data_IF_415943226282
#
_entry.id   IF_415943226282
#
_cell.length_a   1.000
_cell.length_b   1.000
_cell.length_c   1.000
_cell.angle_alpha   90.00
_cell.angle_beta   90.00
_cell.angle_gamma   90.00
#
_symmetry.space_group_name_H-M   'P 1'
#
loop_
_entity.id
_entity.type
_entity.pdbx_description
1 polymer ?
#
# COMPACT_ATOMS: atom_id res chain seq x y z
N UNK A 1 5.69 -21.45 13.48
CA UNK A 1 5.20 -20.02 14.48
C UNK A 1 3.63 -19.27 13.42
N UNK A 2 3.21 -18.89 14.62
CA UNK A 2 2.08 -17.85 14.32
C UNK A 2 2.64 -16.24 13.80
N UNK A 3 2.31 -15.38 13.07
CA UNK A 3 2.52 -14.34 12.78
C UNK A 3 1.42 -13.24 13.20
N UNK A 4 1.36 -11.85 13.36
CA UNK A 4 0.42 -11.22 13.87
C UNK A 4 -0.79 -11.19 12.95
N UNK A 5 -0.94 -11.33 11.54
CA UNK A 5 -2.12 -11.90 11.03
C UNK A 5 -2.99 -12.62 10.83
N UNK A 6 -2.12 -14.09 11.65
CA UNK A 6 -2.92 -15.17 12.00
C UNK A 6 -3.30 -14.68 13.11
N UNK A 7 -3.09 -14.44 14.26
CA UNK A 7 -4.06 -13.83 15.44
C UNK A 7 -4.21 -12.83 15.99
N UNK A 8 -4.64 -11.94 14.80
CA UNK A 8 -5.32 -10.45 15.32
C UNK A 8 -6.43 -10.29 13.86
N UNK A 9 -7.09 -11.94 13.89
CA UNK A 9 -8.47 -12.08 12.95
C UNK A 9 -9.77 -11.55 13.50
N UNK A 10 -9.65 -11.75 15.01
CA UNK A 10 -10.77 -10.78 15.53
C UNK A 10 -10.53 -10.17 16.70
N UNK A 11 -9.38 -9.60 17.10
CA UNK A 11 -8.99 -8.69 17.73
C UNK A 11 -9.11 -7.39 17.65
N UNK A 12 -10.04 -6.53 18.53
CA UNK A 12 -10.49 -5.24 18.90
C UNK A 12 -9.49 -4.17 18.22
N UNK A 13 -9.24 -3.19 17.67
CA UNK A 13 -8.22 -2.09 17.48
C UNK A 13 -7.77 -1.53 18.82
N UNK A 14 -9.18 -1.62 19.87
CA UNK A 14 -8.67 -0.52 21.31
C UNK A 14 -8.01 -0.98 21.84
N UNK A 15 -8.15 -2.98 21.81
CA UNK A 15 -7.32 -3.87 22.56
C UNK A 15 -5.94 -3.35 22.24
N UNK A 16 -5.39 -3.60 20.86
CA UNK A 16 -4.23 -3.02 20.28
C UNK A 16 -3.27 -1.94 21.27
N UNK A 17 -4.55 -0.20 20.95
CA UNK A 17 -4.44 0.87 21.50
C UNK A 17 -3.76 0.39 22.97
N UNK A 18 -4.47 -0.05 23.89
CA UNK A 18 -4.25 0.21 25.16
C UNK A 18 -3.07 -1.17 25.62
N UNK A 19 -2.66 -2.06 25.06
CA UNK A 19 -1.51 -3.01 24.66
C UNK A 19 0.03 -1.85 24.65
N UNK A 20 -0.76 -1.08 24.16
CA UNK A 20 0.48 -0.27 23.43
C UNK A 20 1.23 0.77 24.49
N UNK A 21 -0.30 1.58 25.23
CA UNK A 21 -0.11 2.18 26.29
C UNK A 21 0.46 1.70 27.28
N UNK A 22 -0.37 0.81 27.92
CA UNK A 22 0.66 -0.63 28.80
C UNK A 22 2.00 -0.47 28.27
N UNK A 23 2.50 -1.25 27.54
CA UNK A 23 3.89 -0.93 26.94
C UNK A 23 4.70 0.33 27.18
N UNK A 24 3.87 1.36 26.69
CA UNK A 24 5.23 2.87 27.00
C UNK A 24 5.09 2.96 28.69
N UNK A 25 4.15 3.14 29.36
CA UNK A 25 4.05 3.00 31.05
C UNK A 25 4.81 2.64 31.43
N UNK A 26 5.26 1.07 30.63
CA UNK A 26 6.44 -0.03 31.33
C UNK A 26 8.02 0.70 31.05
N UNK A 27 7.81 0.88 29.90
CA UNK A 27 9.23 1.89 29.04
C UNK A 27 9.65 2.66 30.07
N UNK A 28 8.80 3.62 30.24
CA UNK A 28 8.96 4.91 31.16
C UNK A 28 9.69 4.52 32.57
N UNK A 29 9.27 3.81 33.16
CA UNK A 29 9.59 2.92 34.79
C UNK A 29 11.12 1.86 34.32
N UNK A 30 10.92 1.97 32.75
CA UNK A 30 12.26 0.56 32.57
C UNK A 30 13.63 0.86 33.63
N UNK A 31 14.49 -0.40 33.83
CA UNK A 31 15.93 -0.57 34.41
C UNK A 31 16.44 -0.50 33.44
N UNK A 32 17.47 0.32 33.05
CA UNK A 32 18.53 0.34 32.16
C UNK A 32 19.11 -0.50 32.04
N UNK A 33 19.56 -1.69 33.16
CA UNK A 33 20.50 -2.47 32.93
C UNK A 33 19.72 -3.54 32.59
N UNK A 34 18.30 -3.72 32.35
CA UNK A 34 17.81 -4.77 31.27
C UNK A 34 17.68 -4.33 29.85
N UNK A 35 18.48 -3.93 28.89
CA UNK A 35 17.80 -3.28 27.45
C UNK A 35 17.06 -5.15 26.58
N UNK A 36 15.86 -4.18 25.78
CA UNK A 36 15.13 -5.32 24.63
C UNK A 36 15.28 -4.73 23.39
N UNK A 37 15.43 -5.72 22.64
CA UNK A 37 15.71 -5.63 21.29
C UNK A 37 14.92 -6.29 20.59
N UNK A 38 14.45 -5.25 19.17
CA UNK A 38 13.90 -5.86 17.74
C UNK A 38 15.02 -6.73 16.95
N UNK A 39 14.63 -7.70 16.82
CA UNK A 39 15.76 -8.47 15.75
C UNK A 39 15.42 -7.92 14.45
N UNK A 40 15.89 -7.73 13.92
CA UNK A 40 15.39 -7.06 12.16
C UNK A 40 15.59 -7.95 10.94
N UNK A 41 15.21 -9.20 10.47
CA UNK A 41 15.43 -9.76 9.48
C UNK A 41 16.91 -8.91 8.82
N UNK A 42 17.77 -9.68 8.55
CA UNK A 42 19.37 -9.39 7.73
C UNK A 42 19.82 -7.75 8.19
N UNK A 43 19.70 -7.29 9.29
CA UNK A 43 20.56 -6.32 10.01
C UNK A 43 20.40 -6.45 11.26
N UNK A 44 20.90 -5.46 11.85
CA UNK A 44 21.46 -5.88 13.18
C UNK A 44 20.21 -5.44 14.08
N UNK A 45 19.97 -5.76 15.45
CA UNK A 45 19.33 -6.07 16.83
C UNK A 45 18.91 -4.20 17.07
N UNK A 46 18.03 -3.33 16.87
CA UNK A 46 17.53 -1.88 17.67
C UNK A 46 17.12 -2.16 19.25
N UNK A 47 17.93 -1.69 19.85
CA UNK A 47 17.70 -1.20 21.63
C UNK A 47 16.33 -0.44 21.24
N UNK A 48 15.37 -1.46 22.08
CA UNK A 48 13.34 -0.66 22.21
C UNK A 48 14.19 0.56 23.12
N UNK A 49 14.40 2.03 23.16
CA UNK A 49 14.04 2.75 24.24
C UNK A 49 12.92 4.26 24.02
N UNK A 50 13.02 4.93 25.12
CA UNK A 50 11.89 6.12 24.98
C UNK A 50 12.01 6.96 23.73
N UNK A 51 13.26 7.01 22.87
CA UNK A 51 13.90 8.15 22.28
C UNK A 51 13.26 7.81 20.64
N UNK A 52 13.25 6.64 20.35
CA UNK A 52 12.81 5.41 19.18
C UNK A 52 11.54 5.08 19.10
N UNK A 53 10.65 4.98 20.20
CA UNK A 53 9.38 4.49 20.07
C UNK A 53 8.11 5.41 19.98
N UNK A 54 7.22 5.54 19.24
CA UNK A 54 6.07 6.52 19.55
C UNK A 54 4.73 6.21 18.89
N UNK A 55 4.05 6.62 19.02
CA UNK A 55 2.07 6.05 18.94
C UNK A 55 2.31 6.82 16.78
N UNK A 56 2.06 5.46 16.43
CA UNK A 56 1.69 6.05 15.24
C UNK A 56 0.13 5.98 15.07
N UNK A 57 -0.95 6.49 13.98
CA UNK A 57 -2.65 6.60 13.41
C UNK A 57 -2.38 5.25 12.26
N UNK A 58 -3.18 3.92 12.96
CA UNK A 58 -3.26 3.15 11.55
C UNK A 58 -4.14 3.00 10.44
N UNK A 59 -5.23 4.23 10.72
CA UNK A 59 -6.23 5.01 9.63
C UNK A 59 -6.07 6.84 9.31
N UNK A 60 -4.67 6.76 8.88
CA UNK A 60 -4.56 8.16 8.39
C UNK A 60 -4.61 8.91 9.68
N UNK A 61 -5.70 10.12 8.76
CA UNK A 61 -5.78 11.37 9.82
C UNK A 61 -7.04 10.94 10.90
N UNK A 62 -7.41 9.46 11.17
CA UNK A 62 -7.93 9.15 12.27
C UNK A 62 -7.20 8.55 13.35
N UNK A 63 -7.28 9.77 14.36
CA UNK A 63 -6.58 9.21 15.28
C UNK A 63 -7.40 8.42 16.77
N UNK A 64 -8.15 7.98 16.08
CA UNK A 64 -8.77 7.07 17.03
C UNK A 64 -7.84 5.27 17.75
N UNK A 65 -7.49 4.93 16.64
CA UNK A 65 -6.66 3.53 16.57
C UNK A 65 -5.29 3.60 16.51
N UNK A 66 -4.39 3.99 17.61
CA UNK A 66 -3.23 3.91 17.34
C UNK A 66 -2.25 2.84 18.04
N UNK A 67 -1.03 2.55 17.47
CA UNK A 67 -0.12 1.39 17.73
C UNK A 67 1.18 2.07 18.03
N UNK A 68 2.17 1.21 19.20
CA UNK A 68 3.29 1.67 18.94
C UNK A 68 4.54 1.10 17.60
N UNK A 69 5.05 2.22 17.55
CA UNK A 69 6.13 2.11 16.03
C UNK A 69 7.57 2.16 16.57
N UNK A 70 8.29 1.54 16.12
CA UNK A 70 9.61 1.25 17.28
C UNK A 70 10.33 2.05 15.22
N UNK A 71 10.98 3.07 15.45
CA UNK A 71 12.21 4.09 14.73
C UNK A 71 13.62 3.95 14.88
N UNK A 72 14.28 4.08 13.69
CA UNK A 72 15.85 3.64 13.25
C UNK A 72 16.13 4.89 14.14
N UNK A 73 17.18 4.77 14.85
CA UNK A 73 17.80 5.66 16.30
C UNK A 73 18.66 6.52 14.78
N UNK A 74 19.12 6.61 13.78
CA UNK A 74 19.49 7.37 13.11
C UNK A 74 18.71 8.18 12.24
N UNK A 75 17.81 7.60 12.20
CA UNK A 75 16.22 8.00 11.24
C UNK A 75 15.04 8.23 11.93
N UNK A 76 14.41 8.58 12.51
CA UNK A 76 13.28 9.00 13.47
C UNK A 76 12.41 9.16 12.87
N UNK A 77 12.12 9.45 11.49
CA UNK A 77 11.11 9.28 10.81
C UNK A 77 10.37 7.96 9.91
N UNK A 78 11.75 6.97 10.56
CA UNK A 78 11.64 5.44 9.39
C UNK A 78 11.50 4.12 10.55
N UNK A 79 10.45 4.25 10.55
CA UNK A 79 9.28 3.21 11.54
C UNK A 79 10.07 1.68 10.57
N UNK A 80 9.96 0.81 12.00
CA UNK A 80 10.46 -0.74 11.43
C UNK A 80 9.90 -1.80 12.03
N UNK A 81 9.43 -1.64 12.54
CA UNK A 81 8.52 -2.69 13.89
C UNK A 81 7.24 -2.08 14.64
N UNK A 82 6.57 -2.63 14.89
CA UNK A 82 4.95 -2.66 15.49
C UNK A 82 4.49 -3.64 16.74
N UNK A 83 4.45 -2.54 17.99
CA UNK A 83 4.12 -3.53 18.61
C UNK A 83 2.56 -4.17 19.09
N UNK A 84 2.44 -5.02 18.71
CA UNK A 84 1.21 -6.11 18.77
C UNK A 84 1.02 -6.95 19.32
N UNK A 85 -0.11 -7.05 20.55
CA UNK A 85 -0.28 -7.92 21.24
C UNK A 85 0.75 -8.70 22.35
N UNK A 86 1.28 -7.57 22.95
CA UNK A 86 2.04 -7.06 23.68
C UNK A 86 3.75 -7.90 23.57
N UNK A 87 4.08 -7.55 21.75
CA UNK A 87 5.00 -8.15 21.63
C UNK A 87 5.46 -7.12 20.66
N UNK A 88 6.66 -7.07 20.25
CA UNK A 88 7.41 -6.32 19.24
C UNK A 88 7.48 -7.33 18.02
N UNK A 89 7.32 -7.16 16.85
CA UNK A 89 7.21 -7.66 15.68
C UNK A 89 7.97 -6.58 14.48
N UNK A 90 8.97 -7.41 13.99
CA UNK A 90 9.55 -6.53 12.58
C UNK A 90 8.51 -6.24 11.71
N UNK A 91 8.71 -5.45 10.75
CA UNK A 91 7.64 -4.89 9.42
C UNK A 91 7.71 -6.33 8.53
N UNK A 92 9.21 -7.05 8.46
CA UNK A 92 9.15 -8.08 7.65
C UNK A 92 8.32 -9.27 8.50
N UNK A 93 8.04 -9.57 9.40
CA UNK A 93 7.65 -10.38 9.89
C UNK A 93 6.35 -10.41 10.12
N UNK A 94 5.66 -8.80 9.89
CA UNK A 94 4.10 -8.59 10.07
C UNK A 94 4.00 -8.91 8.66
N UNK A 95 4.63 -9.28 7.48
CA UNK A 95 4.08 -9.63 6.18
C UNK A 95 3.80 -11.01 5.47
N UNK A 96 4.29 -11.63 6.99
CA UNK A 96 4.45 -13.30 6.85
C UNK A 96 3.18 -13.86 7.74
N UNK A 97 2.41 -15.34 6.75
CA UNK A 97 1.64 -15.98 7.67
C UNK A 97 2.18 -17.38 8.14
N UNK A 98 1.53 -18.09 8.88
CA UNK A 98 1.99 -19.20 9.10
C UNK A 98 1.31 -20.58 8.09
N UNK A 99 0.37 -19.71 7.50
CA UNK A 99 -0.50 -20.86 6.61
C UNK A 99 0.14 -20.38 4.72
N UNK A 100 0.95 -21.39 4.68
CA UNK A 100 1.88 -21.67 3.15
C UNK A 100 1.16 -21.49 2.15
N UNK A 101 -0.16 -21.70 2.12
CA UNK A 101 -1.75 -21.55 1.38
C UNK A 101 -2.54 -20.58 1.06
N UNK A 102 -1.65 -19.71 2.01
CA UNK A 102 -2.21 -18.14 2.06
C UNK A 102 -1.89 -17.40 0.51
N UNK A 103 -2.23 -17.82 -0.77
CA UNK A 103 -1.96 -16.74 -1.87
C UNK A 103 -3.00 -16.42 -2.74
N UNK A 104 -2.07 -15.97 -3.92
CA UNK A 104 -3.55 -14.30 -4.56
C UNK A 104 -3.78 -13.31 -3.93
N UNK A 105 -4.96 -12.68 -4.41
CA UNK A 105 -5.35 -11.50 -3.81
C UNK A 105 -6.63 -11.60 -3.04
N UNK A 106 -6.13 -10.98 -1.88
CA UNK A 106 -7.16 -11.44 -0.91
C UNK A 106 -7.63 -10.10 -0.33
N UNK A 107 -9.15 -10.28 -0.08
CA UNK A 107 -9.96 -8.79 0.17
C UNK A 107 -9.48 -8.82 1.64
N UNK A 108 -8.86 -7.40 2.02
CA UNK A 108 -8.74 -7.27 3.06
C UNK A 108 -10.02 -6.86 4.14
N UNK A 109 -10.17 -7.65 5.67
CA UNK A 109 -11.81 -8.26 5.95
C UNK A 109 -10.90 -7.92 7.79
N UNK A 110 -9.59 -7.95 8.34
CA UNK A 110 -9.35 -7.90 9.35
C UNK A 110 -8.42 -7.26 9.98
N UNK A 111 -8.46 -6.72 11.11
CA UNK A 111 -7.50 -6.06 11.88
C UNK A 111 -6.06 -6.57 11.21
N UNK A 112 -5.87 -7.63 11.51
CA UNK A 112 -4.99 -8.14 11.15
C UNK A 112 -4.03 -8.06 9.58
N UNK A 113 -4.76 -7.98 8.85
CA UNK A 113 -4.56 -7.76 7.26
C UNK A 113 -4.63 -6.31 6.94
N UNK A 114 -5.60 -5.30 7.92
CA UNK A 114 -5.34 -3.86 7.94
C UNK A 114 -4.01 -3.27 8.07
N UNK A 115 -3.16 -3.93 9.12
CA UNK A 115 -1.90 -3.95 9.59
C UNK A 115 -1.16 -4.56 8.49
N UNK A 116 -1.14 -5.20 8.01
CA UNK A 116 -0.59 -5.75 7.07
C UNK A 116 -0.31 -4.43 5.94
N UNK A 117 -1.84 -4.29 5.24
CA UNK A 117 -1.86 -3.51 4.22
C UNK A 117 -1.06 -2.29 4.80
N UNK A 118 -0.89 -1.50 6.28
CA UNK A 118 -0.46 -0.57 6.87
C UNK A 118 0.74 -0.29 6.85
N UNK A 119 1.51 -2.08 6.72
CA UNK A 119 3.52 -2.14 6.73
C UNK A 119 3.61 -2.34 5.60
N UNK A 120 2.89 -2.52 4.59
CA UNK A 120 3.13 -2.28 3.21
C UNK A 120 3.49 -0.50 2.55
N UNK A 121 1.85 -0.59 2.31
CA UNK A 121 1.92 1.17 1.92
C UNK A 121 3.23 2.00 3.16
N UNK A 122 3.30 2.22 4.64
CA UNK A 122 3.42 3.11 5.14
C UNK A 122 5.14 2.58 5.86
N UNK A 123 5.11 1.32 5.74
CA UNK A 123 6.65 0.73 6.11
C UNK A 123 7.60 0.46 4.94
N UNK A 124 7.15 -0.28 4.25
CA UNK A 124 8.28 -1.11 3.15
C UNK A 124 7.80 0.22 1.58
N UNK A 125 6.82 0.61 1.26
CA UNK A 125 7.19 1.40 0.37
C UNK A 125 7.39 2.58 0.79
N UNK A 126 7.27 3.61 1.81
CA UNK A 126 8.12 4.95 2.38
C UNK A 126 8.96 4.83 2.63
N UNK A 127 9.78 3.68 3.09
CA UNK A 127 11.01 3.72 4.07
C UNK A 127 12.18 2.98 3.24
N UNK A 128 11.89 1.63 2.47
CA UNK A 128 12.58 0.86 1.88
C UNK A 128 12.66 1.38 -0.03
N UNK A 129 11.64 1.39 -0.54
CA UNK A 129 11.21 1.01 -1.85
C UNK A 129 10.60 2.48 -2.70
N UNK A 130 10.17 3.47 -2.32
CA UNK A 130 9.67 4.18 -2.70
C UNK A 130 10.92 4.81 -3.72
N UNK A 131 10.83 5.54 -4.99
CA UNK A 131 11.86 6.44 -5.64
C UNK A 131 11.50 7.70 -5.24
N UNK A 132 12.81 8.54 -5.21
CA UNK A 132 12.78 9.95 -5.02
C UNK A 132 11.69 10.63 -5.46
N UNK A 133 11.49 10.46 -6.89
CA UNK A 133 10.46 10.80 -7.52
C UNK A 133 8.91 10.77 -7.47
N UNK A 134 8.80 9.10 -6.49
CA UNK A 134 7.30 8.84 -6.63
C UNK A 134 6.70 9.72 -5.27
N UNK A 135 5.34 9.95 -5.49
CA UNK A 135 4.25 10.51 -4.82
C UNK A 135 4.23 9.27 -2.92
N UNK A 136 4.08 9.84 -2.07
CA UNK A 136 3.95 9.37 -1.38
C UNK A 136 2.51 8.95 -1.06
N UNK A 137 2.22 7.15 -1.09
CA UNK A 137 0.40 7.12 -1.05
C UNK A 137 -0.04 7.64 0.38
N UNK A 138 -1.17 7.84 0.63
CA UNK A 138 -2.21 8.13 1.60
C UNK A 138 -2.51 7.05 2.33
N UNK A 139 -2.84 7.06 3.64
CA UNK A 139 -2.78 5.55 4.45
C UNK A 139 -4.45 5.59 3.98
N UNK A 140 -4.74 4.48 4.34
CA UNK A 140 -5.96 4.05 3.69
C UNK A 140 -7.13 4.08 5.14
N UNK A 141 -8.60 4.38 4.87
CA UNK A 141 -9.06 4.77 6.31
C UNK A 141 -9.56 3.27 6.90
N UNK A 142 -10.22 3.16 7.44
CA UNK A 142 -10.82 1.85 8.52
C UNK A 142 -11.32 0.90 7.01
N UNK A 143 -11.89 1.29 6.54
CA UNK A 143 -13.07 0.59 5.93
C UNK A 143 -13.04 0.55 4.55
N UNK A 144 -11.70 1.23 3.63
CA UNK A 144 -11.55 1.63 2.56
C UNK A 144 -11.48 0.19 1.89
N UNK A 145 -11.94 -0.29 0.57
CA UNK A 145 -11.70 -1.54 -0.04
C UNK A 145 -9.93 -1.57 -0.18
N UNK A 146 -9.25 -3.07 -0.10
CA UNK A 146 -8.19 -2.89 -0.65
C UNK A 146 -8.15 -4.69 -0.71
N UNK A 147 -7.09 -5.16 -1.83
CA UNK A 147 -6.78 -6.20 -1.54
C UNK A 147 -5.24 -6.47 -1.22
N UNK A 148 -4.95 -7.81 -0.79
CA UNK A 148 -3.36 -8.20 -0.68
C UNK A 148 -3.08 -8.89 -1.41
N UNK A 149 -1.78 -8.59 -2.24
CA UNK A 149 -1.51 -10.11 -2.85
C UNK A 149 -0.54 -11.15 -2.05
N UNK A 150 -0.90 -11.83 -2.04
CA UNK A 150 0.20 -13.13 -1.12
C UNK A 150 0.72 -13.98 -2.21
N UNK A 151 2.09 -14.37 -1.79
CA UNK A 151 2.79 -15.40 -2.62
C UNK A 151 3.19 -16.37 -1.03
N UNK A 152 2.83 -17.54 -1.38
CA UNK A 152 3.82 -18.70 -0.38
C UNK A 152 3.56 -17.92 0.83
N UNK A 153 2.51 -17.24 1.48
CA UNK A 153 2.15 -17.33 3.11
C UNK A 153 3.10 -15.70 2.69
N UNK A 154 3.43 -14.99 2.01
CA UNK A 154 4.33 -13.80 2.10
C UNK A 154 3.10 -12.79 1.55
N UNK A 155 2.53 -11.62 2.03
CA UNK A 155 2.57 -10.16 1.45
C UNK A 155 3.41 -9.71 -0.06
N UNK A 156 3.01 -9.25 -0.51
CA UNK A 156 4.33 -9.32 -1.77
C UNK A 156 3.72 -8.09 -2.42
N UNK A 157 2.48 -7.44 -2.38
CA UNK A 157 1.65 -5.90 -2.57
C UNK A 157 0.52 -5.83 -2.17
N UNK A 158 -0.03 -5.63 -2.72
CA UNK A 158 -1.44 -4.90 -2.59
C UNK A 158 -2.15 -3.68 -3.72
N UNK A 159 -3.35 -3.55 -3.44
CA UNK A 159 -4.15 -2.57 -4.24
C UNK A 159 -5.56 -2.06 -3.38
N UNK A 160 -5.41 -0.67 -3.47
CA UNK A 160 -6.85 -0.10 -2.94
C UNK A 160 -7.86 0.61 -3.63
N UNK A 161 -9.28 0.77 -3.77
CA UNK A 161 -10.39 1.33 -4.26
C UNK A 161 -11.08 2.23 -3.74
N UNK A 162 -11.49 3.67 -4.00
CA UNK A 162 -12.17 4.50 -3.48
C UNK A 162 -13.56 3.66 -4.99
N UNK A 163 -14.77 3.38 -3.96
CA UNK A 163 -15.77 2.73 -4.96
C UNK A 163 -16.58 3.94 -5.52
N UNK A 164 -17.35 3.77 -6.30
CA UNK A 164 -18.34 4.27 -6.59
C UNK A 164 -19.24 5.16 -6.26
N UNK A 165 -20.18 6.25 -5.87
CA UNK A 165 -20.79 6.85 -4.70
C UNK A 165 -20.34 7.18 -3.29
N UNK A 166 -18.88 6.50 -2.76
CA UNK A 166 -18.82 6.62 -1.92
C UNK A 166 -18.31 8.27 -1.73
N UNK A 167 -17.93 8.74 -0.50
CA UNK A 167 -18.08 10.33 -0.26
C UNK A 167 -16.21 10.51 -0.10
N UNK A 168 -16.24 11.16 -1.20
CA UNK A 168 -14.49 11.77 -0.95
C UNK A 168 -14.30 12.41 0.40
N UNK A 169 -13.23 11.66 1.33
CA UNK A 169 -12.80 12.36 2.67
C UNK A 169 -12.23 13.48 2.08
N UNK A 170 -11.82 14.40 1.31
CA UNK A 170 -10.76 15.24 0.76
C UNK A 170 -12.02 16.70 0.23
N UNK A 171 -13.24 16.16 -0.01
CA UNK A 171 -14.07 16.82 -0.65
C UNK A 171 -15.65 16.80 0.40
N UNK A 172 -15.76 17.94 0.82
CA UNK A 172 -17.25 17.64 2.03
C UNK A 172 -18.53 17.21 1.42
N UNK A 173 -18.73 17.37 0.65
CA UNK A 173 -19.94 17.32 -0.44
C UNK A 173 -19.48 16.42 -1.42
N UNK A 174 -18.76 15.87 -2.03
CA UNK A 174 -18.75 14.54 -3.67
C UNK A 174 -18.66 13.62 -3.09
N UNK A 175 -19.01 12.81 -4.09
CA UNK A 175 -19.07 11.34 -4.00
C UNK A 175 -18.10 11.29 -5.34
N UNK A 176 -17.45 9.59 -5.48
CA UNK A 176 -16.88 9.34 -6.73
C UNK A 176 -17.74 8.96 -7.52
N UNK A 177 -17.20 9.45 -9.02
CA UNK A 177 -18.20 9.21 -10.09
C UNK A 177 -18.36 7.90 -10.62
N UNK A 178 -17.10 7.09 -10.33
CA UNK A 178 -17.16 5.96 -10.85
C UNK A 178 -15.47 5.10 -9.89
N UNK A 179 -15.70 3.55 -10.28
CA UNK A 179 -14.69 3.04 -9.12
C UNK A 179 -13.21 3.80 -9.65
N UNK A 180 -12.25 4.04 -8.58
CA UNK A 180 -11.19 4.29 -8.50
C UNK A 180 -10.12 3.66 -8.51
N UNK A 181 -9.00 2.93 -8.88
CA UNK A 181 -8.09 2.06 -8.26
C UNK A 181 -6.88 3.09 -7.89
N UNK A 182 -7.18 3.65 -6.40
CA UNK A 182 -6.43 4.80 -5.36
C UNK A 182 -4.87 4.05 -5.68
N UNK A 183 -4.57 3.36 -4.99
CA UNK A 183 -3.48 2.72 -4.88
C UNK A 183 -2.88 1.49 -5.71
N UNK A 184 -1.59 1.22 -5.42
CA UNK A 184 -0.86 -0.08 -6.13
C UNK A 184 0.06 -0.21 -5.87
N UNK A 185 0.53 -1.41 -5.43
CA UNK A 185 1.78 -1.46 -4.83
C UNK A 185 2.28 -2.87 -4.73
N UNK A 186 3.33 -3.31 -5.40
CA UNK A 186 4.67 -4.52 -5.57
C UNK A 186 5.37 -4.48 -4.95
N UNK A 187 6.00 -4.83 -4.46
CA UNK A 187 7.39 -5.30 -3.49
C UNK A 187 7.85 -5.00 -4.60
N UNK A 188 9.98 -4.48 -4.89
CA UNK A 188 10.42 -4.38 -5.71
C UNK A 188 11.16 -5.47 -6.05
N UNK A 189 11.32 -6.60 -5.14
CA UNK A 189 11.37 -8.30 -5.40
C UNK A 189 10.73 -9.20 -5.73
N UNK A 190 9.39 -8.07 -6.06
CA UNK A 190 8.51 -9.51 -6.86
C UNK A 190 8.06 -8.10 -8.30
N UNK A 191 8.39 -7.27 -8.51
CA UNK A 191 8.24 -6.73 -9.80
C UNK A 191 8.39 -7.84 -10.86
N UNK A 192 7.99 -7.21 -12.35
CA UNK A 192 7.92 -7.97 -13.52
C UNK A 192 7.79 -9.54 -13.61
N UNK A 193 6.70 -9.62 -12.48
CA UNK A 193 6.17 -11.29 -12.49
C UNK A 193 4.70 -10.82 -12.89
N UNK A 194 4.39 -9.90 -13.27
CA UNK A 194 3.04 -10.33 -14.01
C UNK A 194 2.30 -9.58 -13.24
N UNK A 195 2.72 -9.44 -11.38
CA UNK A 195 1.53 -9.04 -10.82
C UNK A 195 0.97 -7.72 -10.38
N UNK A 196 1.48 -6.76 -11.70
CA UNK A 196 0.66 -5.57 -11.73
C UNK A 196 -0.69 -5.61 -12.80
N UNK A 197 -0.23 -6.59 -13.60
CA UNK A 197 -1.36 -7.07 -14.19
C UNK A 197 -2.68 -7.49 -13.86
N UNK A 198 -2.00 -8.66 -13.01
CA UNK A 198 -2.65 -9.57 -12.26
C UNK A 198 -3.79 -8.47 -11.41
N UNK A 199 -3.72 -7.55 -11.03
CA UNK A 199 -4.09 -6.79 -10.32
C UNK A 199 -4.92 -5.49 -10.88
N UNK A 200 -4.82 -5.37 -11.67
CA UNK A 200 -5.46 -4.46 -12.94
C UNK A 200 -6.75 -5.38 -13.30
N UNK A 201 -6.52 -6.82 -13.82
CA UNK A 201 -7.08 -7.27 -14.19
C UNK A 201 -8.37 -8.25 -13.28
N UNK A 202 -8.30 -8.37 -12.19
CA UNK A 202 -8.81 -8.14 -10.52
C UNK A 202 -9.63 -7.11 -10.51
N UNK A 203 -9.15 -5.91 -10.58
CA UNK A 203 -9.81 -4.76 -10.49
C UNK A 203 -11.07 -4.23 -11.16
N UNK A 204 -10.46 -4.93 -12.95
CA UNK A 204 -11.28 -4.52 -14.10
C UNK A 204 -12.24 -5.69 -13.53
N UNK A 205 -12.58 -6.63 -12.94
CA UNK A 205 -12.86 -7.96 -12.73
C UNK A 205 -14.24 -7.45 -11.65
N UNK A 206 -13.73 -7.01 -11.04
CA UNK A 206 -14.64 -7.06 -9.66
C UNK A 206 -15.42 -5.37 -9.79
N UNK A 207 -14.96 -4.52 -10.22
CA UNK A 207 -15.29 -3.19 -10.24
C UNK A 207 -16.29 -2.83 -11.72
N UNK A 208 -16.12 -3.62 -12.92
CA UNK A 208 -16.80 -3.49 -13.94
C UNK A 208 -18.11 -2.52 -14.13
N UNK A 209 -17.32 -1.61 -14.57
CA UNK A 209 -18.69 -0.74 -15.09
C UNK A 209 -18.28 0.30 -16.35
N UNK A 210 -19.14 1.08 -17.19
CA UNK A 210 -18.92 1.61 -17.91
C UNK A 210 -17.68 2.29 -18.73
N UNK A 211 -16.83 2.80 -17.07
CA UNK A 211 -15.38 3.49 -17.07
C UNK A 211 -15.18 3.12 -15.75
N UNK A 212 -13.81 3.07 -15.45
CA UNK A 212 -13.00 2.53 -14.29
C UNK A 212 -12.36 3.67 -14.62
N UNK A 213 -11.52 4.18 -12.71
CA UNK A 213 -10.27 5.45 -13.13
C UNK A 213 -9.18 4.23 -12.52
N UNK A 214 -8.01 5.68 -12.74
CA UNK A 214 -6.99 4.95 -11.93
C UNK A 214 -6.34 5.78 -11.43
N UNK A 215 -5.82 6.12 -10.20
CA UNK A 215 -5.95 7.51 -9.72
C UNK A 215 -4.37 8.32 -10.21
N UNK A 216 -4.72 9.48 -10.49
CA UNK A 216 -3.18 10.23 -11.34
C UNK A 216 -2.42 10.71 -9.88
N UNK A 217 -0.87 11.23 -10.31
CA UNK A 217 -0.24 10.53 -11.34
C UNK A 217 0.00 8.81 -11.00
N UNK A 218 -0.29 8.77 -12.65
CA UNK A 218 0.19 7.17 -13.38
C UNK A 218 1.76 7.38 -13.17
N UNK A 219 2.31 5.95 -12.46
CA UNK A 219 4.03 5.64 -13.07
C UNK A 219 4.25 5.26 -14.36
N UNK A 220 4.79 5.47 -14.67
CA UNK A 220 5.51 4.93 -16.19
C UNK A 220 5.59 3.29 -16.48
N UNK A 221 5.56 2.79 -15.12
CA UNK A 221 5.55 1.28 -14.90
C UNK A 221 3.69 1.02 -14.72
N UNK A 222 2.84 1.71 -14.82
CA UNK A 222 1.43 1.53 -14.74
C UNK A 222 1.08 1.56 -15.93
N UNK A 223 1.56 2.74 -16.78
CA UNK A 223 1.40 2.82 -18.18
C UNK A 223 1.48 1.42 -18.75
N UNK A 224 2.75 0.86 -18.89
CA UNK A 224 3.10 -0.10 -19.11
C UNK A 224 2.23 -1.59 -18.89
N UNK A 225 1.58 -1.13 -17.58
CA UNK A 225 0.75 -2.51 -17.51
C UNK A 225 -0.51 -2.07 -17.85
N UNK A 226 -0.94 -0.98 -17.88
CA UNK A 226 -2.39 -0.44 -19.19
C UNK A 226 -2.26 -0.65 -20.71
N UNK A 227 -0.69 -0.84 -21.21
CA UNK A 227 -0.84 -0.96 -22.22
C UNK A 227 -0.50 -2.50 -22.64
N UNK A 228 0.00 -3.47 -21.72
CA UNK A 228 -0.26 -4.74 -21.91
C UNK A 228 -1.60 -5.52 -21.49
N UNK A 229 -2.38 -4.84 -20.72
CA UNK A 229 -3.95 -5.24 -20.38
C UNK A 229 -4.69 -4.67 -21.65
N UNK A 230 -4.13 -3.72 -22.10
CA UNK A 230 -5.16 -3.42 -23.48
C UNK A 230 -4.79 -4.13 -24.54
N UNK A 231 -3.60 -4.68 -25.01
CA UNK A 231 -3.39 -5.55 -25.92
C UNK A 231 -3.65 -6.88 -25.83
N UNK A 232 -4.28 -7.24 -24.54
CA UNK A 232 -4.88 -8.80 -24.27
C UNK A 232 -6.55 -8.52 -24.12
N UNK A 233 -7.10 -7.46 -24.30
CA UNK A 233 -8.29 -6.97 -23.66
C UNK A 233 -9.02 -5.66 -24.72
N UNK A 234 -8.36 -5.84 -26.11
CA UNK A 234 -9.07 -5.03 -26.61
C UNK A 234 -10.32 -4.11 -27.03
N UNK A 235 -11.12 -4.86 -26.22
CA UNK A 235 -12.74 -4.39 -25.68
C UNK A 235 -12.69 -3.39 -25.09
N UNK A 236 -11.60 -3.28 -24.37
CA UNK A 236 -11.70 -2.54 -23.37
C UNK A 236 -11.22 -1.16 -23.46
N UNK A 237 -10.86 -0.65 -24.83
CA UNK A 237 -9.84 0.19 -25.09
C UNK A 237 -10.38 1.30 -24.44
N UNK A 238 -11.77 1.68 -24.36
CA UNK A 238 -12.67 2.94 -23.92
C UNK A 238 -13.17 2.87 -22.17
N UNK A 239 -12.26 1.25 -21.20
CA UNK A 239 -12.75 1.27 -20.43
C UNK A 239 -11.64 2.28 -19.08
N UNK A 240 -10.58 2.12 -19.53
CA UNK A 240 -9.70 2.71 -18.50
C UNK A 240 -9.34 4.29 -18.64
N UNK A 241 -9.25 4.97 -17.62
CA UNK A 241 -9.02 6.17 -17.75
C UNK A 241 -7.76 6.35 -16.57
N UNK A 242 -7.17 7.71 -16.59
CA UNK A 242 -6.56 8.21 -15.39
C UNK A 242 -6.82 9.34 -14.44
N UNK A 243 -7.49 9.31 -13.28
CA UNK A 243 -8.51 10.22 -12.79
C UNK A 243 -8.05 10.92 -12.01
N UNK A 244 -8.27 12.01 -12.01
CA UNK A 244 -7.80 13.09 -11.04
C UNK A 244 -9.10 12.94 -9.93
N UNK A 245 -9.04 14.14 -8.65
CA UNK A 245 -10.10 13.81 -7.70
C UNK A 245 -11.29 12.63 -7.83
N UNK A 246 -12.79 13.00 -7.86
CA UNK A 246 -13.65 12.16 -7.38
C UNK A 246 -13.80 11.55 -9.20
N UNK A 247 -13.17 11.86 -10.03
CA UNK A 247 -13.56 11.17 -11.90
C UNK A 247 -14.36 11.58 -12.09
N UNK A 248 -14.87 12.96 -12.36
CA UNK A 248 -15.71 13.52 -12.66
C UNK A 248 -15.33 13.33 -14.27
N UNK A 249 -16.20 13.81 -15.60
CA UNK A 249 -15.94 13.62 -16.31
C UNK A 249 -14.94 14.50 -17.45
N UNK A 250 -14.73 16.01 -16.63
CA UNK A 250 -13.63 16.50 -16.78
C UNK A 250 -12.29 16.30 -16.08
N UNK A 251 -12.08 15.81 -15.10
CA UNK A 251 -11.45 15.25 -14.16
C UNK A 251 -10.43 13.97 -14.48
N UNK A 252 -10.87 13.19 -15.93
CA UNK A 252 -10.52 11.74 -16.42
C UNK A 252 -10.22 12.22 -17.95
N UNK A 253 -8.94 11.31 -18.20
CA UNK A 253 -8.60 11.27 -19.42
C UNK A 253 -8.19 9.82 -19.72
N UNK A 254 -8.57 9.69 -21.19
CA UNK A 254 -8.43 7.89 -21.80
C UNK A 254 -6.75 7.88 -21.54
N UNK A 255 -6.71 6.29 -21.04
CA UNK A 255 -5.30 5.80 -21.01
C UNK A 255 -4.87 5.29 -22.24
N UNK A 256 -5.42 4.42 -22.99
CA UNK A 256 -5.97 4.82 -24.33
C UNK A 256 -5.02 5.90 -25.17
N UNK A 257 -5.66 6.80 -25.21
CA UNK A 257 -5.11 8.06 -25.85
C UNK A 257 -3.93 8.49 -25.28
N UNK A 258 -4.10 8.61 -24.07
CA UNK A 258 -2.31 8.82 -23.24
C UNK A 258 -1.23 7.92 -24.25
N UNK A 259 -1.22 6.59 -24.59
CA UNK A 259 -0.63 5.95 -24.83
C UNK A 259 -0.03 5.87 -25.95
N UNK A 260 -1.30 6.00 -27.23
CA UNK A 260 -1.06 6.77 -28.61
C UNK A 260 -0.26 8.09 -28.67
N UNK A 261 -0.67 9.08 -27.54
CA UNK A 261 0.17 10.19 -27.75
C UNK A 261 1.83 10.12 -27.40
N UNK A 262 2.23 9.01 -26.48
CA UNK A 262 3.31 8.77 -26.14
C UNK A 262 4.09 7.94 -27.17
N UNK A 263 3.64 7.39 -27.47
CA UNK A 263 4.42 6.58 -28.80
C UNK A 263 4.38 7.31 -30.11
N UNK A 264 3.80 8.36 -30.48
CA UNK A 264 4.01 9.31 -31.26
C UNK A 264 5.33 10.20 -31.12
N UNK A 265 5.15 10.76 -30.09
CA UNK A 265 6.20 11.54 -29.02
C UNK A 265 7.48 10.82 -29.34
N UNK A 266 7.46 9.52 -28.89
CA UNK A 266 8.71 8.55 -29.05
C UNK A 266 9.33 8.66 -30.30
N UNK A 267 8.43 8.10 -31.68
CA UNK A 267 8.59 7.75 -32.82
C UNK A 267 9.10 9.33 -33.31
N UNK A 268 8.50 10.31 -32.83
CA UNK A 268 9.32 11.76 -33.01
C UNK A 268 10.37 12.10 -32.74
N UNK A 269 10.67 11.88 -31.67
CA UNK A 269 12.39 11.77 -31.12
C UNK A 269 13.49 11.06 -32.03
N UNK A 270 12.61 9.90 -31.89
CA UNK A 270 13.83 8.92 -32.61
C UNK A 270 13.70 9.39 -34.51
N UNK A 271 13.22 10.01 -35.08
CA UNK A 271 13.17 10.42 -36.18
C UNK A 271 14.10 12.14 -35.99
N UNK A 272 13.91 12.89 -35.23
CA UNK A 272 14.73 13.62 -35.20
C UNK A 272 16.54 13.08 -34.90
N UNK A 273 16.96 12.18 -33.89
CA UNK A 273 18.22 11.98 -33.99
C UNK A 273 18.29 11.29 -35.22
N UNK A 274 17.77 10.38 -36.08
CA UNK A 274 18.19 10.16 -37.00
C UNK A 274 18.41 10.85 -38.50
N UNK A 275 18.07 12.08 -38.20
CA UNK A 275 18.21 13.50 -39.25
C UNK A 275 19.20 14.31 -38.93
N UNK A 276 19.93 13.83 -37.54
CA UNK A 276 21.30 14.95 -37.25
C UNK A 276 22.73 14.00 -37.19
N UNK A 277 22.89 13.05 -37.58
CA UNK A 277 23.77 11.73 -38.28
C UNK A 277 24.01 12.34 -39.44
#
# INVERSE_FOLDING_TARGET
MKYPVDVLTSVDPESLEQSAKDYMSKLLHRNPEKPEYLSIPGSEKIEIGLCNVGFVPLHGANIKYKVLALFLPEENSKAVGLYLLDHWWSAEDILKTADPTRTGLLEVKTTGERIVLYVLNRIIYRTKEKADCDVKFLCHEKDEFAKILWKNGEAVGFYSVKPEGTLCSHYLTMCYDLPIMDTIFVRKCHRSNGYGLQMLEDFVWNFKNDCIGLQCPLSPAMYKVCEKYLNLHPQDTNLLWETNGTGCSFQRSQIARKLQAMDLNSKQLIKFFRYKN
#
